data_IF_032286189835
#
_entry.id   IF_032286189835
#
_cell.length_a   1.000
_cell.length_b   1.000
_cell.length_c   1.000
_cell.angle_alpha   90.00
_cell.angle_beta   90.00
_cell.angle_gamma   90.00
#
_symmetry.space_group_name_H-M   'P 1'
#
loop_
_entity.id
_entity.type
_entity.pdbx_description
1 polymer ?
#
# COMPACT_ATOMS: atom_id res chain seq x y z
N UNK A 1 -22.45 16.15 0.54
CA UNK A 1 -21.33 15.90 0.30
C UNK A 1 -20.49 15.09 -0.95
N UNK A 2 -19.16 15.21 -1.04
CA UNK A 2 -18.76 15.28 -2.20
C UNK A 2 -18.23 13.48 -2.20
N UNK A 3 -18.89 12.85 -3.19
CA UNK A 3 -18.55 11.46 -3.56
C UNK A 3 -17.41 11.35 -3.48
N UNK A 4 -16.94 10.29 -2.55
CA UNK A 4 -15.62 9.43 -3.25
C UNK A 4 -15.42 8.83 -4.06
N UNK A 5 -14.66 9.64 -5.63
CA UNK A 5 -14.74 8.69 -6.40
C UNK A 5 -13.96 7.54 -6.58
N UNK A 6 -14.61 6.47 -6.48
CA UNK A 6 -13.83 5.29 -6.74
C UNK A 6 -13.87 4.78 -7.75
N UNK A 7 -11.75 5.05 -8.26
CA UNK A 7 -11.33 4.94 -9.04
C UNK A 7 -11.32 3.34 -9.64
N UNK A 8 -12.56 3.14 -10.53
CA UNK A 8 -12.73 1.49 -10.94
C UNK A 8 -12.36 2.04 -12.71
N UNK A 9 -11.02 1.41 -13.15
CA UNK A 9 -10.65 0.57 -14.24
C UNK A 9 -9.29 0.18 -14.15
N UNK A 10 -8.73 -0.42 -14.93
CA UNK A 10 -9.22 -1.94 -15.68
C UNK A 10 -8.38 -3.30 -15.50
N UNK A 11 -9.32 -4.24 -16.34
CA UNK A 11 -9.24 -5.52 -16.20
C UNK A 11 -7.87 -5.98 -16.54
N UNK A 12 -6.98 -6.93 -15.91
CA UNK A 12 -6.24 -8.23 -16.52
C UNK A 12 -6.23 -9.07 -15.34
N UNK A 13 -7.52 -9.81 -15.44
CA UNK A 13 -7.36 -11.55 -15.28
C UNK A 13 -6.86 -11.52 -13.42
N UNK A 14 -6.34 -11.05 -12.71
CA UNK A 14 -6.36 -10.79 -11.27
C UNK A 14 -5.08 -10.10 -11.09
N UNK A 15 -5.38 -8.50 -10.31
CA UNK A 15 -4.29 -7.88 -9.65
C UNK A 15 -3.38 -8.80 -8.99
N UNK A 16 -2.15 -8.19 -9.24
CA UNK A 16 -1.18 -8.91 -7.64
C UNK A 16 -1.48 -8.20 -6.58
N UNK A 17 -1.47 -8.73 -5.25
CA UNK A 17 -2.18 -8.39 -3.86
C UNK A 17 -1.27 -8.43 -3.13
N UNK A 18 -0.79 -7.41 -2.56
CA UNK A 18 0.02 -7.62 -0.99
C UNK A 18 -1.16 -7.32 0.14
N UNK A 19 -0.98 -7.92 1.08
CA UNK A 19 -1.71 -7.42 2.92
C UNK A 19 -0.90 -7.21 3.19
N UNK A 20 -0.76 -5.67 3.83
CA UNK A 20 0.15 -5.22 5.08
C UNK A 20 -0.94 -4.83 5.82
N UNK A 21 0.01 -5.55 7.38
CA UNK A 21 -0.65 -4.96 8.49
C UNK A 21 -0.60 -4.00 8.98
N UNK A 22 -0.51 -2.81 8.42
CA UNK A 22 -0.69 -1.35 8.46
C UNK A 22 -1.83 -1.21 9.67
N UNK A 23 -1.69 -1.43 10.95
CA UNK A 23 -2.90 -0.61 11.76
C UNK A 23 -2.10 -0.56 12.96
N UNK A 24 -3.67 0.09 13.57
CA UNK A 24 -2.65 0.79 14.65
C UNK A 24 -2.58 -0.08 16.33
N UNK A 25 -3.43 -1.79 15.84
CA UNK A 25 -3.26 -2.69 16.84
C UNK A 25 -1.58 -2.64 16.67
N UNK A 26 -0.93 -2.97 15.52
CA UNK A 26 0.23 -3.56 15.23
C UNK A 26 1.22 -2.60 15.52
N UNK A 27 1.05 -1.30 14.72
CA UNK A 27 2.26 0.02 14.82
C UNK A 27 1.96 0.78 16.19
N UNK A 28 0.94 0.95 16.60
CA UNK A 28 0.72 2.28 17.47
C UNK A 28 0.27 3.41 16.77
N UNK A 29 -0.65 4.07 17.60
CA UNK A 29 -1.40 5.32 16.84
C UNK A 29 0.07 6.26 16.56
N UNK A 30 1.34 6.74 17.33
CA UNK A 30 1.92 7.52 16.70
C UNK A 30 2.93 7.22 15.40
N UNK A 31 3.17 5.75 15.23
CA UNK A 31 3.83 5.37 13.94
C UNK A 31 2.89 4.97 12.73
N UNK A 32 1.58 4.72 13.21
CA UNK A 32 0.15 4.09 12.09
C UNK A 32 0.45 5.13 10.57
N UNK A 33 0.50 6.42 11.18
CA UNK A 33 -0.10 7.63 10.24
C UNK A 33 0.96 8.02 9.08
N UNK A 34 2.32 7.46 9.89
CA UNK A 34 3.67 8.08 9.35
C UNK A 34 3.83 6.72 8.18
N UNK A 35 3.89 5.36 8.77
CA UNK A 35 3.96 4.19 7.80
C UNK A 35 2.70 4.69 6.46
N UNK A 36 1.64 4.09 7.29
CA UNK A 36 0.71 4.35 6.10
C UNK A 36 1.22 5.41 5.22
N UNK A 37 1.14 6.75 5.18
CA UNK A 37 1.38 7.57 4.06
C UNK A 37 3.07 7.62 3.30
N UNK A 38 3.68 6.96 4.12
CA UNK A 38 5.11 6.47 3.36
C UNK A 38 4.76 5.39 2.46
N UNK A 39 3.94 4.44 2.91
CA UNK A 39 3.50 2.88 2.10
C UNK A 39 2.73 3.52 1.02
N UNK A 40 1.66 4.32 0.99
CA UNK A 40 0.76 4.92 -0.09
C UNK A 40 1.55 5.59 -0.95
N UNK A 41 2.36 6.55 -0.61
CA UNK A 41 3.50 7.47 -1.69
C UNK A 41 4.15 6.19 -2.31
N UNK A 42 4.60 5.46 -1.99
CA UNK A 42 5.47 4.20 -2.34
C UNK A 42 5.25 3.46 -3.51
N UNK A 43 3.94 3.04 -3.29
CA UNK A 43 2.77 2.24 -3.99
C UNK A 43 2.51 3.12 -5.12
N UNK A 44 1.83 4.69 -4.97
CA UNK A 44 1.66 5.17 -6.26
C UNK A 44 3.22 5.51 -7.07
N UNK A 45 3.98 5.46 -6.13
CA UNK A 45 5.38 5.63 -7.02
C UNK A 45 5.79 4.32 -8.35
N UNK A 46 5.63 3.19 -7.44
CA UNK A 46 5.59 1.91 -7.98
C UNK A 46 4.90 1.54 -9.56
N UNK A 47 3.59 2.26 -8.57
CA UNK A 47 2.95 1.99 -10.17
C UNK A 47 2.19 2.70 -11.40
N UNK A 48 2.76 4.48 -10.80
CA UNK A 48 2.41 5.27 -12.22
C UNK A 48 1.03 5.94 -11.81
N UNK A 49 -0.16 5.34 -10.71
CA UNK A 49 -1.17 5.67 -10.43
C UNK A 49 -2.02 4.82 -10.55
N UNK A 50 -1.20 3.31 -11.02
CA UNK A 50 -1.76 1.79 -11.30
C UNK A 50 -2.04 1.63 -10.06
N UNK A 51 -2.26 1.28 -8.81
CA UNK A 51 -2.47 0.84 -7.60
C UNK A 51 -3.84 1.23 -6.94
N UNK A 52 -4.52 -0.05 -6.63
CA UNK A 52 -5.50 0.22 -5.74
C UNK A 52 -5.39 -0.12 -4.39
N UNK A 53 -6.13 0.98 -3.46
CA UNK A 53 -5.92 0.33 -1.99
C UNK A 53 -6.95 0.14 -1.29
N UNK A 54 -7.09 -0.81 -0.60
CA UNK A 54 -8.40 -1.20 -0.12
C UNK A 54 -8.21 -1.61 1.67
N UNK A 55 -9.31 -1.39 2.70
CA UNK A 55 -8.65 -1.13 3.90
C UNK A 55 -9.14 -2.51 4.72
N UNK A 56 -8.51 -2.99 4.90
CA UNK A 56 -8.88 -5.04 5.67
C UNK A 56 -9.39 -4.77 6.80
N UNK A 57 -11.14 -5.36 7.25
CA UNK A 57 -11.49 -5.13 8.25
C UNK A 57 -12.01 -6.76 8.90
N UNK A 58 -11.73 -6.97 9.90
CA UNK A 58 -11.98 -8.19 10.78
C UNK A 58 -12.41 -7.91 12.27
N UNK A 59 -13.76 -7.91 12.27
CA UNK A 59 -14.34 -7.62 13.80
C UNK A 59 -14.82 -6.42 13.99
N UNK A 60 -14.85 -5.56 12.76
CA UNK A 60 -15.17 -4.41 12.56
C UNK A 60 -14.13 -3.07 12.98
N UNK A 61 -13.09 -3.99 13.25
CA UNK A 61 -11.55 -3.09 13.32
C UNK A 61 -10.58 -3.86 12.05
N UNK A 62 -10.12 -2.30 11.99
CA UNK A 62 -9.14 -1.87 10.87
C UNK A 62 -7.73 -2.92 10.97
N UNK A 63 -7.66 -3.93 10.34
CA UNK A 63 -6.32 -5.00 10.60
C UNK A 63 -5.31 -4.53 10.07
N UNK A 64 -5.61 -4.05 8.79
CA UNK A 64 -4.50 -3.40 8.02
C UNK A 64 -4.92 -2.75 6.36
N UNK A 65 -4.18 -3.15 5.33
CA UNK A 65 -4.63 -2.53 4.10
C UNK A 65 -4.18 -3.58 2.73
N UNK A 66 -4.97 -4.02 1.73
CA UNK A 66 -4.82 -4.68 0.30
C UNK A 66 -4.28 -3.34 -0.60
N UNK A 67 -2.85 -3.50 -1.12
CA UNK A 67 -2.54 -2.84 -1.88
C UNK A 67 -2.21 -3.82 -3.16
N UNK A 68 -2.84 -3.49 -4.25
CA UNK A 68 -3.32 -4.11 -5.82
C UNK A 68 -2.31 -3.23 -6.94
N UNK A 69 -1.70 -4.40 -7.32
CA UNK A 69 -0.75 -4.06 -8.63
C UNK A 69 -0.99 -4.44 -9.95
N UNK A 70 -1.29 -4.04 -10.83
CA UNK A 70 -1.04 -5.03 -12.61
C UNK A 70 0.22 -5.83 -12.79
N UNK A 71 1.41 -5.13 -12.18
CA UNK A 71 2.87 -6.14 -11.89
C UNK A 71 3.44 -6.52 -10.86
N UNK A 72 3.23 -8.06 -10.67
CA UNK A 72 3.66 -8.69 -9.41
C UNK A 72 4.95 -7.96 -8.91
N UNK A 73 5.88 -7.45 -9.77
CA UNK A 73 7.55 -6.83 -8.89
C UNK A 73 6.92 -5.92 -7.65
N UNK A 74 5.81 -4.99 -7.97
CA UNK A 74 5.52 -3.93 -7.47
C UNK A 74 5.16 -4.48 -6.36
N UNK A 75 4.53 -5.61 -6.13
CA UNK A 75 3.83 -6.41 -4.68
C UNK A 75 5.01 -6.42 -3.66
N UNK A 76 5.95 -7.32 -4.21
CA UNK A 76 7.38 -7.50 -3.59
C UNK A 76 8.04 -5.88 -3.38
N UNK A 77 8.07 -5.31 -4.09
CA UNK A 77 8.80 -4.04 -4.07
C UNK A 77 8.04 -3.39 -2.89
N UNK A 78 6.49 -3.37 -2.64
CA UNK A 78 6.12 -2.72 -1.93
C UNK A 78 6.05 -3.14 -0.10
N UNK A 79 6.24 -4.58 -0.10
CA UNK A 79 6.18 -5.48 0.80
C UNK A 79 7.13 -5.27 1.60
N UNK A 80 8.71 -5.48 0.68
CA UNK A 80 10.11 -4.75 1.08
C UNK A 80 10.06 -3.45 1.51
N UNK A 81 9.71 -2.22 1.09
CA UNK A 81 9.41 -1.24 1.37
C UNK A 81 9.10 -1.08 2.91
N UNK A 82 7.48 -1.50 3.17
CA UNK A 82 7.01 -1.74 4.19
C UNK A 82 7.63 -1.92 5.73
N UNK A 83 8.35 -3.27 5.10
CA UNK A 83 9.31 -3.82 6.32
C UNK A 83 10.49 -2.62 6.59
N UNK A 84 10.71 -2.48 5.74
CA UNK A 84 11.65 -1.10 5.78
C UNK A 84 11.19 0.17 6.82
N UNK A 85 9.85 0.53 6.31
CA UNK A 85 9.51 1.29 7.02
C UNK A 85 9.20 1.05 8.41
N UNK A 86 8.83 0.16 8.69
CA UNK A 86 8.35 -0.28 9.89
C UNK A 86 9.67 -0.62 10.81
N UNK A 87 10.84 -1.15 10.08
CA UNK A 87 12.12 -1.29 11.03
C UNK A 87 12.98 0.92 11.01
N UNK A 88 11.99 1.72 10.50
CA UNK A 88 12.48 3.01 10.64
C UNK A 88 13.60 3.17 9.98
N UNK A 89 13.89 2.50 8.93
CA UNK A 89 14.81 2.49 7.83
C UNK A 89 14.39 2.59 6.34
N UNK A 90 13.28 3.09 6.41
CA UNK A 90 12.89 3.57 4.36
C UNK A 90 14.48 3.75 3.57
N UNK A 91 13.90 2.82 2.28
CA UNK A 91 14.92 3.30 1.74
C UNK A 91 14.42 3.94 0.37
N UNK A 92 15.38 5.03 -0.22
CA UNK A 92 15.36 5.38 -1.30
C UNK A 92 14.32 5.06 -2.77
N UNK A 93 13.17 5.47 -3.04
CA UNK A 93 12.32 5.25 -4.06
C UNK A 93 12.95 5.47 -5.39
N UNK A 94 14.13 6.56 -5.53
CA UNK A 94 14.16 7.24 -6.79
C UNK A 94 14.64 6.29 -8.14
N UNK A 95 15.45 4.76 -7.29
CA UNK A 95 15.50 3.63 -8.35
C UNK A 95 14.35 2.71 -9.06
N UNK A 96 13.44 2.81 -8.22
CA UNK A 96 12.45 2.11 -8.40
C UNK A 96 11.00 2.53 -9.06
N UNK A 97 11.06 3.18 -10.09
CA UNK A 97 10.32 3.57 -10.71
C UNK A 97 9.83 2.84 -11.81
N UNK A 98 8.43 2.73 -12.07
CA UNK A 98 7.59 2.49 -12.92
C UNK A 98 8.47 2.76 -14.58
N UNK A 99 8.89 1.67 -14.97
CA UNK A 99 9.81 1.78 -16.70
C UNK A 99 8.19 1.63 -17.31
#
# INVERSE_FOLDING_TARGET
MPDTKYCMTIPSSHPHVVRLPISRGVLGDARFERTFQAVRYAAHRFSGHDCYIEAIYEDHQRVGYRFGFRAGINVLRLALYHEAVVQGRPFPLKGWAAR
#
